data_IF_219184640821
#
_entry.id   IF_219184640821
#
_cell.length_a   1.000
_cell.length_b   1.000
_cell.length_c   1.000
_cell.angle_alpha   90.00
_cell.angle_beta   90.00
_cell.angle_gamma   90.00
#
_symmetry.space_group_name_H-M   'P 1'
#
loop_
_entity.id
_entity.type
_entity.pdbx_description
1 polymer ?
#
# COMPACT_ATOMS: atom_id res chain seq x y z
N UNK A 1 21.92 8.07 -20.85
CA UNK A 1 21.15 7.76 -20.48
C UNK A 1 21.30 5.80 -20.13
N UNK A 2 20.95 5.73 -18.36
CA UNK A 2 21.68 4.16 -18.11
C UNK A 2 21.01 3.73 -17.76
N UNK A 3 20.25 2.92 -18.08
CA UNK A 3 19.53 1.79 -17.09
C UNK A 3 19.80 1.35 -16.10
N UNK A 4 19.54 1.31 -14.95
CA UNK A 4 20.20 0.50 -13.85
C UNK A 4 19.16 -1.03 -13.95
N UNK A 5 19.89 -2.28 -13.98
CA UNK A 5 19.20 -3.23 -13.67
C UNK A 5 19.69 -3.90 -12.22
N UNK A 6 18.50 -4.41 -11.88
CA UNK A 6 19.02 -4.41 -10.31
C UNK A 6 19.37 -6.03 -10.08
N UNK A 7 21.01 -6.11 -9.68
CA UNK A 7 21.68 -7.32 -9.50
C UNK A 7 20.83 -8.54 -8.60
N UNK A 8 20.41 -8.98 -9.19
CA UNK A 8 19.90 -10.60 -8.63
C UNK A 8 20.76 -11.63 -8.58
N UNK A 9 21.80 -11.47 -7.47
CA UNK A 9 23.11 -12.55 -7.25
C UNK A 9 22.63 -13.08 -5.39
N UNK A 10 21.81 -13.12 -5.13
CA UNK A 10 21.18 -13.97 -3.69
C UNK A 10 20.23 -15.41 -4.12
N UNK A 11 20.51 -16.09 -5.16
CA UNK A 11 19.81 -17.19 -5.45
C UNK A 11 21.09 -18.07 -4.80
N UNK A 12 21.54 -18.38 -3.87
CA UNK A 12 22.09 -19.45 -3.63
C UNK A 12 22.18 -19.95 -2.40
N UNK A 13 20.56 -21.07 -2.16
CA UNK A 13 20.28 -21.99 -1.66
C UNK A 13 19.68 -23.07 -2.52
N UNK A 14 20.92 -24.16 -2.57
CA UNK A 14 20.98 -25.04 -3.86
C UNK A 14 20.12 -26.44 -3.74
N UNK A 15 18.91 -26.54 -2.74
CA UNK A 15 18.30 -27.64 -1.85
C UNK A 15 17.04 -27.24 -1.63
N UNK A 16 16.14 -26.90 -2.60
CA UNK A 16 14.97 -26.91 -2.62
C UNK A 16 14.25 -26.88 -4.08
N UNK A 17 15.64 -27.54 -5.43
CA UNK A 17 14.59 -27.78 -6.68
C UNK A 17 13.50 -29.05 -5.98
N UNK A 18 12.68 -29.31 -5.35
CA UNK A 18 11.38 -30.34 -5.25
C UNK A 18 10.24 -29.73 -5.27
N UNK A 19 9.62 -29.45 -6.55
CA UNK A 19 7.85 -29.08 -6.93
C UNK A 19 7.46 -30.15 -6.17
N UNK A 20 6.89 -29.85 -4.68
CA UNK A 20 5.71 -30.80 -4.37
C UNK A 20 4.86 -31.02 -5.10
N UNK A 21 4.34 -32.30 -5.57
CA UNK A 21 3.51 -32.25 -6.50
C UNK A 21 1.28 -32.19 -5.92
N UNK A 22 0.50 -31.61 -6.45
CA UNK A 22 -0.58 -31.50 -6.12
C UNK A 22 -0.95 -33.32 -5.70
N UNK A 23 -0.62 -33.47 -3.84
CA UNK A 23 -1.19 -34.54 -3.73
C UNK A 23 -2.36 -34.09 -1.48
N UNK A 24 -3.17 -34.34 -1.80
CA UNK A 24 -4.19 -34.34 -0.67
C UNK A 24 -3.54 -35.29 0.71
N UNK A 25 -2.95 -34.96 1.16
CA UNK A 25 -2.50 -35.40 2.55
C UNK A 25 -2.48 -34.35 4.07
N UNK A 26 -3.40 -34.57 4.68
CA UNK A 26 -3.10 -33.74 6.52
C UNK A 26 -2.58 -34.80 6.92
N UNK A 27 -1.36 -33.82 7.43
CA UNK A 27 -0.46 -34.70 8.26
C UNK A 27 -0.47 -33.41 9.63
N UNK A 28 -1.40 -33.93 10.65
CA UNK A 28 -1.31 -33.48 12.11
C UNK A 28 -0.20 -33.66 12.67
N UNK A 29 0.60 -32.30 12.68
CA UNK A 29 2.10 -31.84 13.40
C UNK A 29 1.68 -30.68 14.21
N UNK A 30 2.17 -30.83 15.38
CA UNK A 30 1.61 -30.02 16.58
C UNK A 30 2.30 -28.87 16.70
N UNK A 31 2.33 -27.95 16.12
CA UNK A 31 3.28 -27.12 15.67
C UNK A 31 2.38 -25.39 15.71
N UNK A 32 1.04 -25.30 16.41
CA UNK A 32 0.29 -23.92 16.58
C UNK A 32 0.71 -23.38 17.31
N UNK A 33 1.51 -23.59 18.12
CA UNK A 33 2.51 -22.57 19.64
C UNK A 33 3.14 -22.13 18.52
N UNK A 34 4.07 -22.33 17.95
CA UNK A 34 5.16 -21.54 17.62
C UNK A 34 4.75 -20.79 16.44
N UNK A 35 3.96 -20.45 15.36
CA UNK A 35 2.91 -20.43 14.14
C UNK A 35 2.22 -19.11 14.91
N UNK A 36 1.65 -19.50 15.92
CA UNK A 36 0.51 -18.34 16.35
C UNK A 36 1.28 -17.03 17.41
N UNK A 37 2.51 -17.68 17.84
CA UNK A 37 3.03 -16.91 18.64
C UNK A 37 4.00 -16.00 17.72
N UNK A 38 4.31 -16.11 16.91
CA UNK A 38 4.74 -15.29 15.75
C UNK A 38 3.92 -13.93 14.91
N UNK A 39 2.37 -14.62 14.70
CA UNK A 39 1.77 -13.34 13.99
C UNK A 39 1.04 -12.56 15.17
N UNK A 40 0.91 -13.28 16.55
CA UNK A 40 0.68 -11.99 17.40
C UNK A 40 1.96 -11.33 18.03
N UNK A 41 3.26 -11.58 17.30
CA UNK A 41 4.17 -10.91 18.10
C UNK A 41 4.60 -9.79 16.42
N UNK A 42 4.14 -9.49 15.30
CA UNK A 42 4.01 -8.79 14.45
C UNK A 42 2.69 -7.83 14.35
N UNK A 43 1.75 -8.38 14.99
CA UNK A 43 0.56 -7.56 14.93
C UNK A 43 0.58 -6.12 15.99
N UNK A 44 1.73 -6.33 16.57
CA UNK A 44 1.58 -5.19 17.72
C UNK A 44 1.96 -3.33 17.17
N UNK A 45 2.41 -3.69 15.74
CA UNK A 45 2.75 -2.29 15.59
C UNK A 45 1.96 -1.52 14.56
N UNK A 46 0.82 -2.05 14.37
CA UNK A 46 -0.13 -1.61 13.66
C UNK A 46 -0.96 -0.17 14.50
N UNK A 47 -0.46 0.94 13.28
CA UNK A 47 -1.07 2.33 14.23
C UNK A 47 -2.36 2.18 13.77
N UNK A 48 -2.72 3.12 14.83
CA UNK A 48 -3.91 3.27 15.12
C UNK A 48 -4.83 4.17 13.58
N UNK A 49 -5.83 4.20 13.36
CA UNK A 49 -6.94 4.45 12.61
C UNK A 49 -6.42 6.15 12.57
N UNK A 50 -6.63 6.47 13.58
CA UNK A 50 -6.06 8.12 13.89
C UNK A 50 -4.45 8.50 13.68
N UNK A 51 -3.67 7.53 14.06
CA UNK A 51 -2.07 7.66 13.57
C UNK A 51 -1.95 7.54 12.19
N UNK A 52 -2.90 6.65 11.59
CA UNK A 52 -2.68 6.89 10.16
C UNK A 52 -3.47 8.02 9.32
N UNK A 53 -4.28 8.82 9.90
CA UNK A 53 -5.06 9.82 9.14
C UNK A 53 -4.05 10.67 9.63
N UNK A 54 -3.60 11.00 11.05
CA UNK A 54 -2.84 12.23 10.98
C UNK A 54 -1.76 12.19 10.25
N UNK A 55 -0.93 10.83 10.05
CA UNK A 55 0.23 10.85 9.15
C UNK A 55 -0.27 11.63 7.50
N UNK A 56 -1.42 10.76 6.71
CA UNK A 56 -1.59 11.06 5.51
C UNK A 56 -2.51 12.55 5.29
N UNK A 57 -2.72 12.85 6.63
CA UNK A 57 -3.62 14.34 6.21
C UNK A 57 -2.82 15.77 5.80
N UNK A 58 -1.04 15.23 6.55
CA UNK A 58 -0.24 16.41 6.03
C UNK A 58 0.62 16.38 4.66
N UNK A 59 0.39 15.18 3.88
CA UNK A 59 0.65 15.10 2.29
C UNK A 59 -0.88 15.06 1.65
N UNK A 60 -1.89 14.90 2.01
CA UNK A 60 -3.13 15.34 1.56
C UNK A 60 -3.74 16.70 1.45
N UNK A 61 -3.48 17.09 2.21
CA UNK A 61 -3.40 19.04 2.30
C UNK A 61 -2.56 19.51 1.62
N UNK A 62 -1.21 19.16 1.14
CA UNK A 62 -0.53 19.71 0.56
C UNK A 62 -0.91 19.58 -0.60
N UNK A 63 -0.86 18.27 -1.27
CA UNK A 63 -1.60 18.13 -2.24
C UNK A 63 -2.90 19.12 -2.65
N UNK A 64 -4.05 18.56 -2.10
CA UNK A 64 -5.28 19.52 -2.44
C UNK A 64 -4.77 20.92 -2.13
N UNK A 65 -4.14 21.74 -1.73
CA UNK A 65 -3.42 22.70 -1.87
C UNK A 65 -2.59 23.21 -3.10
N UNK A 66 -2.12 22.80 -3.73
CA UNK A 66 -1.53 22.49 -4.79
C UNK A 66 -2.42 22.33 -6.36
N UNK A 67 -3.35 21.30 -5.88
CA UNK A 67 -4.51 21.23 -6.93
C UNK A 67 -5.64 22.41 -7.03
N UNK A 68 -5.41 23.13 -5.61
CA UNK A 68 -6.44 23.97 -5.72
C UNK A 68 -5.97 24.98 -6.67
N UNK A 69 -4.66 25.85 -6.33
CA UNK A 69 -3.90 26.88 -6.64
C UNK A 69 -4.23 26.43 -7.97
N UNK A 70 -3.24 25.18 -9.22
CA UNK A 70 -3.48 25.17 -10.43
C UNK A 70 -4.73 25.12 -11.10
N UNK A 71 -5.81 25.01 -10.45
CA UNK A 71 -6.90 24.11 -11.34
C UNK A 71 -8.02 25.09 -10.57
N UNK A 72 -7.88 26.04 -9.62
CA UNK A 72 -9.30 26.53 -8.96
C UNK A 72 -10.41 25.70 -8.71
N UNK A 73 -10.28 24.75 -8.68
CA UNK A 73 -11.22 23.52 -7.41
C UNK A 73 -10.56 23.05 -6.07
N UNK A 74 -11.55 22.37 -5.68
CA UNK A 74 -11.63 22.06 -4.04
C UNK A 74 -12.35 20.69 -4.64
N UNK A 75 -11.41 19.66 -4.15
CA UNK A 75 -11.49 18.21 -4.37
C UNK A 75 -12.20 17.67 -3.03
N UNK A 76 -12.04 18.59 -2.62
CA UNK A 76 -12.88 18.09 -0.92
C UNK A 76 -14.24 18.35 -0.57
N UNK A 77 -14.52 19.49 -0.76
CA UNK A 77 -16.17 19.62 -1.89
C UNK A 77 -16.83 19.53 -2.81
N UNK A 78 -16.24 19.22 -3.81
CA UNK A 78 -16.47 18.50 -5.11
C UNK A 78 -16.71 20.26 -5.65
N UNK A 79 -16.04 21.35 -5.70
CA UNK A 79 -17.03 22.35 -6.31
C UNK A 79 -15.92 22.96 -7.12
N UNK A 80 -15.95 23.80 -7.96
CA UNK A 80 -15.06 24.62 -8.35
C UNK A 80 -14.99 25.82 -7.70
N UNK A 81 -13.98 26.70 -7.66
CA UNK A 81 -13.50 27.68 -6.94
C UNK A 81 -13.59 29.12 -7.96
N UNK A 82 -14.10 30.70 -7.87
CA UNK A 82 -13.72 31.16 -8.74
C UNK A 82 -12.04 31.62 -9.59
N UNK A 83 -11.89 31.55 -10.63
CA UNK A 83 -10.52 31.46 -11.25
C UNK A 83 -10.15 31.55 -12.87
N UNK A 84 -9.64 30.82 -12.98
CA UNK A 84 -8.86 30.88 -14.68
C UNK A 84 -9.76 29.93 -15.02
N UNK A 85 -9.96 28.68 -14.79
CA UNK A 85 -10.74 27.51 -15.27
C UNK A 85 -12.18 27.43 -15.16
N UNK A 86 -13.05 27.62 -15.74
CA UNK A 86 -14.58 26.93 -15.61
C UNK A 86 -14.93 25.65 -15.82
N UNK A 87 -15.35 25.16 -14.73
CA UNK A 87 -15.49 23.50 -14.69
C UNK A 87 -16.85 23.46 -15.02
N UNK A 88 -17.23 22.39 -16.15
CA UNK A 88 -18.86 21.97 -16.41
C UNK A 88 -18.65 20.53 -15.76
N UNK A 89 -19.63 20.01 -15.26
CA UNK A 89 -20.21 18.44 -14.69
C UNK A 89 -20.27 17.78 -16.07
N UNK A 90 -19.96 16.27 -16.61
CA UNK A 90 -20.95 15.95 -17.47
C UNK A 90 -21.34 14.85 -17.05
N UNK A 91 -22.50 14.40 -17.75
CA UNK A 91 -23.72 13.92 -17.50
C UNK A 91 -22.84 12.47 -17.73
N UNK A 92 -23.16 11.30 -16.76
CA UNK A 92 -22.82 9.84 -17.49
C UNK A 92 -24.15 9.20 -17.84
#
# INVERSE_FOLDING_TARGET
>A
STRETTPCSLIRNSEMISTPGSTTKSKNSNSMTSRRRIEASICRFIPSSLEMEEFFAAAEQQGQHTFREKYNFCPVNDCPLPGRYEWARLDC
#
